data_IF_024633691207
#
_entry.id   IF_024633691207
#
_cell.length_a   1.000
_cell.length_b   1.000
_cell.length_c   1.000
_cell.angle_alpha   90.00
_cell.angle_beta   90.00
_cell.angle_gamma   90.00
#
_symmetry.space_group_name_H-M   'P 1'
#
loop_
_entity.id
_entity.type
_entity.pdbx_description
1 polymer ?
#
# COMPACT_ATOMS: atom_id res chain seq x y z
N UNK A 1 -1.11 18.75 6.54
CA UNK A 1 -0.93 18.00 7.39
C UNK A 1 -1.40 16.74 7.05
N UNK A 2 -0.86 15.50 6.36
CA UNK A 2 -1.36 14.24 5.82
C UNK A 2 -2.71 14.12 7.22
N UNK A 3 -3.35 12.59 6.67
CA UNK A 3 -3.91 11.97 7.79
C UNK A 3 -3.25 11.38 8.95
N UNK A 4 -3.05 11.42 10.29
CA UNK A 4 -2.35 10.78 10.97
C UNK A 4 -3.08 9.45 11.42
N UNK A 5 -2.34 7.91 11.22
CA UNK A 5 -3.24 7.02 11.47
C UNK A 5 -2.80 6.59 12.97
N UNK A 6 -3.66 6.51 14.02
CA UNK A 6 -3.46 5.86 15.43
C UNK A 6 -4.03 4.82 15.48
N UNK A 7 -3.55 3.73 15.72
CA UNK A 7 -3.74 2.75 16.05
C UNK A 7 -4.09 2.07 18.00
N UNK A 8 -3.88 3.33 19.01
CA UNK A 8 -3.79 2.61 20.04
C UNK A 8 -4.36 1.69 20.78
N UNK A 9 -6.24 2.68 20.44
CA UNK A 9 -7.23 1.87 20.67
C UNK A 9 -7.25 0.36 20.19
N UNK A 10 -7.03 0.03 19.44
CA UNK A 10 -6.74 -1.29 18.75
C UNK A 10 -5.97 -1.88 19.11
N UNK A 11 -4.83 -1.59 19.07
CA UNK A 11 -3.90 -2.66 19.86
C UNK A 11 -4.50 -2.99 21.65
N UNK A 12 -5.15 -1.88 22.42
CA UNK A 12 -5.97 -2.08 23.46
C UNK A 12 -6.63 -3.85 23.26
N UNK A 13 -7.74 -2.99 22.34
CA UNK A 13 -8.92 -3.60 22.08
C UNK A 13 -8.53 -5.41 22.07
N UNK A 14 -7.30 -5.57 21.40
CA UNK A 14 -7.18 -6.78 20.96
C UNK A 14 -6.49 -7.61 21.74
N UNK A 15 -5.49 -6.73 23.06
CA UNK A 15 -4.88 -7.32 24.29
C UNK A 15 -5.91 -7.53 25.44
N UNK A 16 -7.59 -7.13 25.51
CA UNK A 16 -8.35 -7.51 25.95
C UNK A 16 -9.18 -8.31 25.60
N UNK A 17 -9.17 -8.97 23.94
CA UNK A 17 -10.08 -9.61 23.88
C UNK A 17 -9.37 -10.66 22.13
N UNK A 18 -10.18 -10.79 21.20
CA UNK A 18 -9.51 -11.08 19.81
C UNK A 18 -9.25 -10.08 18.74
N UNK A 19 -8.59 -10.21 17.79
CA UNK A 19 -8.63 -9.79 16.34
C UNK A 19 -9.94 -10.07 15.91
N UNK A 20 -10.28 -10.94 15.60
CA UNK A 20 -12.07 -10.97 15.57
C UNK A 20 -13.25 -9.74 15.77
N UNK A 21 -12.71 -9.33 17.09
CA UNK A 21 -13.88 -9.10 18.20
C UNK A 21 -13.51 -7.39 17.16
N UNK A 22 -11.97 -7.12 17.58
CA UNK A 22 -11.74 -5.80 17.15
C UNK A 22 -11.79 -5.27 15.76
N UNK A 23 -11.86 -6.38 15.02
CA UNK A 23 -11.96 -6.33 13.17
C UNK A 23 -13.24 -5.39 12.73
N UNK A 24 -13.89 -5.37 13.10
CA UNK A 24 -14.95 -4.32 12.67
C UNK A 24 -14.43 -2.69 13.07
N UNK A 25 -14.06 -2.57 14.29
CA UNK A 25 -13.99 -0.92 14.58
C UNK A 25 -12.80 -0.85 13.79
N UNK A 26 -11.57 -1.73 13.71
CA UNK A 26 -9.91 -1.23 13.19
C UNK A 26 -10.29 -1.34 11.64
N UNK A 27 -11.00 -2.04 10.95
CA UNK A 27 -11.56 -1.77 9.49
C UNK A 27 -12.14 -0.53 8.66
N UNK A 28 -13.00 -0.28 10.09
CA UNK A 28 -13.65 1.04 9.66
C UNK A 28 -13.05 2.12 9.96
N UNK A 29 -11.81 2.51 10.95
CA UNK A 29 -11.09 3.31 10.84
C UNK A 29 -9.85 3.40 10.00
N UNK A 30 -9.33 1.84 9.62
CA UNK A 30 -8.30 1.82 8.32
C UNK A 30 -8.94 2.83 7.15
N UNK A 31 -10.12 2.43 6.74
CA UNK A 31 -10.68 2.95 5.51
C UNK A 31 -11.34 4.18 5.82
N UNK A 32 -11.35 5.38 6.66
CA UNK A 32 -11.31 6.11 6.82
C UNK A 32 -10.56 7.13 6.96
N UNK A 33 -8.68 6.43 7.32
CA UNK A 33 -7.41 6.70 6.72
C UNK A 33 -7.22 6.99 5.78
N UNK A 34 -7.47 5.73 4.84
CA UNK A 34 -7.00 5.25 3.37
C UNK A 34 -7.88 6.34 2.47
N UNK A 35 -9.15 6.66 2.91
CA UNK A 35 -9.71 7.69 2.61
C UNK A 35 -8.93 9.30 2.61
N UNK A 36 -9.01 9.61 3.78
CA UNK A 36 -8.29 10.76 4.04
C UNK A 36 -6.78 10.81 3.67
N UNK A 37 -6.26 10.04 3.42
CA UNK A 37 -4.94 9.89 2.97
C UNK A 37 -4.50 10.80 1.81
N UNK A 38 -3.92 11.75 1.69
CA UNK A 38 -3.64 12.09 0.18
C UNK A 38 -2.14 12.86 0.22
N UNK A 39 -1.78 12.51 -1.16
CA UNK A 39 -0.19 13.03 -1.57
C UNK A 39 0.09 14.07 -2.20
N UNK A 40 -0.99 15.05 -1.92
CA UNK A 40 -0.86 16.34 -2.27
C UNK A 40 -0.85 17.35 -1.35
N UNK A 41 0.12 18.18 -0.95
CA UNK A 41 0.39 18.77 0.38
C UNK A 41 1.08 20.34 -0.22
N UNK A 42 -0.50 21.73 -0.17
CA UNK A 42 0.32 23.01 -0.41
C UNK A 42 0.92 22.84 -2.20
N UNK A 43 0.52 21.99 -2.62
CA UNK A 43 0.99 22.24 -4.35
C UNK A 43 2.07 21.20 -4.01
N UNK A 44 2.68 20.86 -3.58
CA UNK A 44 3.93 19.46 -3.57
C UNK A 44 3.22 18.23 -3.21
N UNK A 45 3.91 17.35 -4.03
CA UNK A 45 3.89 16.02 -4.10
C UNK A 45 4.72 15.49 -2.91
N UNK A 46 3.88 14.48 -2.22
CA UNK A 46 4.28 13.85 -1.34
C UNK A 46 4.73 12.17 -1.51
N UNK A 47 5.83 11.31 -0.86
CA UNK A 47 6.35 9.99 -1.41
C UNK A 47 4.83 9.02 -0.80
N UNK A 48 4.88 8.10 -1.68
CA UNK A 48 4.47 7.07 -1.42
C UNK A 48 4.88 6.21 0.04
N UNK A 49 4.38 6.41 1.38
CA UNK A 49 5.44 6.37 2.39
C UNK A 49 4.59 4.90 2.79
N UNK A 50 6.10 4.17 3.77
CA UNK A 50 5.39 2.42 4.48
C UNK A 50 3.87 3.00 5.18
N UNK A 51 3.84 3.65 5.86
CA UNK A 51 2.36 4.16 6.72
C UNK A 51 1.19 3.35 6.09
N UNK A 52 0.95 3.99 4.71
CA UNK A 52 0.08 3.81 3.55
C UNK A 52 0.22 2.73 3.72
N UNK A 53 1.11 2.25 3.07
CA UNK A 53 1.39 0.69 2.43
C UNK A 53 0.96 -0.66 4.02
N UNK A 54 1.29 -0.19 4.89
CA UNK A 54 1.20 -1.08 6.01
C UNK A 54 0.03 -0.69 6.56
N UNK A 55 -0.90 0.40 6.71
CA UNK A 55 -2.37 0.26 6.37
C UNK A 55 -3.29 -0.05 5.73
N UNK A 56 -3.44 -0.25 4.22
CA UNK A 56 -3.34 -1.03 3.53
C UNK A 56 -3.97 -2.67 3.68
N UNK A 57 -2.01 -3.19 4.23
CA UNK A 57 -1.91 -4.35 4.17
C UNK A 57 -2.86 -4.70 5.33
N UNK A 58 -2.74 -3.82 6.61
CA UNK A 58 -3.82 -4.22 7.33
C UNK A 58 -5.04 -4.53 7.87
N UNK A 59 -5.36 -3.47 6.38
CA UNK A 59 -6.80 -3.81 6.22
C UNK A 59 -7.09 -4.84 5.67
N UNK A 60 -6.72 -5.45 4.58
CA UNK A 60 -6.83 -6.73 3.71
C UNK A 60 -6.63 -8.01 4.51
N UNK A 61 -5.26 -8.24 5.64
CA UNK A 61 -5.05 -9.09 6.62
C UNK A 61 -5.69 -9.50 7.60
N UNK A 62 -6.03 -8.17 8.28
CA UNK A 62 -7.19 -8.45 9.41
C UNK A 62 -8.68 -9.19 8.63
N UNK A 63 -8.89 -8.38 7.14
CA UNK A 63 -10.12 -8.92 6.74
C UNK A 63 -10.47 -10.43 6.74
N UNK A 64 -9.33 -11.24 6.02
CA UNK A 64 -8.59 -12.44 6.05
C UNK A 64 -8.72 -13.00 7.24
N UNK A 65 -8.01 -12.86 8.38
CA UNK A 65 -8.10 -13.22 9.35
C UNK A 65 -9.87 -13.69 10.19
N UNK A 66 -10.23 -12.17 9.91
CA UNK A 66 -11.33 -12.28 10.74
C UNK A 66 -12.84 -12.79 10.38
N UNK A 67 -12.57 -12.99 8.86
CA UNK A 67 -13.44 -14.08 7.90
C UNK A 67 -13.02 -15.45 8.18
N UNK A 68 -11.82 -16.15 8.68
CA UNK A 68 -11.30 -17.72 8.62
C UNK A 68 -11.88 -17.95 10.20
N UNK A 69 -12.60 -18.69 10.10
CA UNK A 69 -13.16 -19.83 11.06
C UNK A 69 -12.24 -20.17 12.19
N UNK A 70 -11.09 -20.45 11.68
CA UNK A 70 -9.58 -21.22 12.19
C UNK A 70 -8.25 -20.47 11.79
N UNK A 71 -8.47 -19.11 11.84
CA UNK A 71 -6.73 -18.57 11.26
C UNK A 71 -5.83 -19.40 11.97
N UNK A 72 -4.44 -19.47 10.95
CA UNK A 72 -3.29 -20.30 11.53
C UNK A 72 -2.65 -19.11 12.78
N UNK A 73 -1.94 -19.47 13.26
CA UNK A 73 -0.71 -18.86 14.84
C UNK A 73 -0.26 -17.71 13.93
N UNK A 74 0.42 -18.34 12.29
CA UNK A 74 1.64 -16.99 11.72
C UNK A 74 0.36 -15.84 11.32
N UNK A 75 -0.72 -16.67 10.68
CA UNK A 75 -1.87 -15.15 10.07
C UNK A 75 -1.85 -14.08 11.76
N UNK A 76 -2.40 -14.64 12.53
CA UNK A 76 -2.81 -14.02 13.99
C UNK A 76 -1.89 -13.47 13.93
N UNK A 77 -0.49 -13.96 14.41
CA UNK A 77 0.96 -12.90 14.75
C UNK A 77 1.40 -11.93 13.30
N UNK A 78 1.16 -12.05 12.72
CA UNK A 78 1.41 -11.62 11.04
C UNK A 78 0.83 -10.12 11.21
N UNK A 79 -1.17 -9.92 11.59
CA UNK A 79 -1.56 -9.15 11.80
C UNK A 79 -1.50 -8.68 13.34
N UNK A 80 -1.05 -9.28 14.06
CA UNK A 80 -0.32 -8.59 15.49
C UNK A 80 0.85 -7.73 15.17
N UNK A 81 1.44 -7.99 14.27
CA UNK A 81 2.92 -7.29 13.57
C UNK A 81 2.57 -5.70 13.03
N UNK A 82 1.32 -6.15 11.87
CA UNK A 82 0.90 -5.02 11.93
C UNK A 82 0.03 -4.34 12.85
N UNK A 83 -0.18 -4.66 13.02
CA UNK A 83 -1.33 -3.13 13.86
C UNK A 83 -0.23 -2.81 15.28
N UNK A 84 1.07 -3.32 15.37
CA UNK A 84 1.63 -2.75 16.39
C UNK A 84 2.71 -1.41 15.92
N UNK A 85 2.54 -1.81 13.84
CA UNK A 85 3.78 -0.76 13.69
C UNK A 85 3.29 -0.11 12.51
N UNK A 86 2.23 -0.28 12.02
CA UNK A 86 1.81 0.06 11.04
C UNK A 86 1.71 1.76 11.17
N UNK A 87 1.17 2.26 12.15
CA UNK A 87 1.42 3.57 12.28
C UNK A 87 2.60 4.24 12.73
N UNK A 88 3.12 3.14 12.87
CA UNK A 88 4.55 3.80 12.60
C UNK A 88 5.72 3.95 11.71
N UNK A 89 4.94 3.24 11.05
CA UNK A 89 5.67 2.96 9.52
C UNK A 89 6.63 2.01 9.21
N UNK A 90 6.50 0.64 10.20
CA UNK A 90 6.93 -0.94 10.30
C UNK A 90 6.30 -1.46 9.25
N UNK A 91 6.61 -1.45 8.01
CA UNK A 91 6.07 -2.69 6.82
C UNK A 91 6.99 -3.62 6.81
N UNK A 92 6.45 -4.51 7.43
CA UNK A 92 7.26 -6.22 7.19
C UNK A 92 7.39 -6.74 5.66
N UNK A 93 8.85 -7.20 5.89
CA UNK A 93 9.28 -8.05 5.02
C UNK A 93 9.28 -8.85 4.16
N UNK A 94 9.18 -9.11 2.36
CA UNK A 94 8.39 -10.11 1.84
C UNK A 94 8.46 -11.57 2.70
N UNK A 95 9.65 -11.75 2.97
CA UNK A 95 9.91 -13.21 4.31
C UNK A 95 9.15 -13.24 5.25
N UNK A 96 8.99 -12.43 5.32
CA UNK A 96 7.94 -12.11 6.76
C UNK A 96 6.38 -12.43 6.77
N UNK A 97 6.01 -12.65 5.35
CA UNK A 97 4.46 -12.44 4.86
C UNK A 97 4.11 -14.07 4.99
N UNK A 98 3.00 -14.47 5.55
CA UNK A 98 2.46 -16.04 5.46
C UNK A 98 1.80 -16.17 4.14
N UNK A 99 2.36 -17.09 3.55
CA UNK A 99 1.48 -17.90 2.35
C UNK A 99 -0.05 -17.33 1.84
N UNK A 100 -0.90 -17.43 2.63
CA UNK A 100 -2.10 -17.54 3.07
C UNK A 100 -2.69 -16.02 2.62
N UNK A 101 -1.77 -15.20 3.15
CA UNK A 101 -1.72 -13.54 2.96
C UNK A 101 -1.01 -12.72 1.56
N UNK A 102 -0.03 -13.77 1.00
CA UNK A 102 0.47 -12.71 -0.45
C UNK A 102 -0.49 -11.91 -0.88
N UNK A 103 -2.04 -12.68 -1.24
CA UNK A 103 -2.82 -12.07 -2.13
C UNK A 103 -3.32 -10.66 -1.76
N UNK A 104 -3.56 -11.08 -0.17
CA UNK A 104 -4.29 -9.78 0.51
C UNK A 104 -3.22 -8.63 0.54
N UNK A 105 -1.25 -9.29 0.74
CA UNK A 105 -0.94 -8.20 0.19
C UNK A 105 -0.47 -7.48 -0.93
N UNK A 106 -0.59 -8.29 -2.38
CA UNK A 106 -0.81 -8.22 -3.58
C UNK A 106 -1.75 -6.76 -3.76
N UNK A 107 -3.14 -7.41 -3.64
CA UNK A 107 -4.42 -6.22 -3.41
C UNK A 107 -3.96 -5.22 -2.63
N UNK A 108 -3.87 -5.04 -1.58
CA UNK A 108 -3.29 -4.00 -0.72
C UNK A 108 -2.25 -2.95 -1.03
N UNK A 109 -1.33 -3.66 -1.70
CA UNK A 109 -0.07 -2.56 -2.01
C UNK A 109 -0.41 -2.34 -3.96
N UNK A 110 -1.40 -2.58 -4.78
CA UNK A 110 -2.15 -2.33 -5.54
C UNK A 110 -3.32 -1.35 -5.45
N UNK A 111 -4.12 -1.63 -4.16
CA UNK A 111 -4.98 0.32 -3.83
C UNK A 111 -3.94 1.00 -3.41
N UNK A 112 -3.28 1.12 -2.78
CA UNK A 112 -2.36 1.86 -1.86
C UNK A 112 -1.90 2.96 -3.04
N UNK A 113 -1.26 2.15 -4.04
CA UNK A 113 -0.68 2.69 -5.17
C UNK A 113 -1.54 3.65 -5.95
N UNK A 114 -2.73 2.76 -6.38
CA UNK A 114 -3.33 3.61 -7.22
C UNK A 114 -4.24 4.55 -6.63
N UNK A 115 -4.30 4.76 -5.80
CA UNK A 115 -4.74 5.68 -4.30
C UNK A 115 -3.99 6.92 -4.68
N UNK A 116 -2.36 7.08 -4.44
CA UNK A 116 -1.33 7.61 -4.84
C UNK A 116 -1.19 8.09 -6.70
N UNK A 117 -1.37 7.38 -7.08
CA UNK A 117 -1.81 7.46 -8.85
C UNK A 117 -1.98 8.29 -9.17
N UNK A 118 -3.72 8.27 -8.30
CA UNK A 118 -4.88 9.25 -8.65
C UNK A 118 -4.73 10.75 -9.00
N UNK A 119 -3.62 11.03 -7.35
CA UNK A 119 -3.26 12.27 -6.65
C UNK A 119 -2.28 12.86 -7.44
N UNK A 120 -1.25 12.25 -7.67
CA UNK A 120 -0.27 12.27 -8.62
C UNK A 120 -0.72 12.54 -10.31
N UNK A 121 -1.53 12.07 -10.71
CA UNK A 121 -2.25 12.40 -12.06
C UNK A 121 -2.84 13.91 -11.70
N UNK A 122 -3.50 13.95 -10.75
CA UNK A 122 -4.17 15.53 -10.60
C UNK A 122 -3.06 16.12 -10.43
N UNK A 123 -1.59 16.19 -9.60
CA UNK A 123 -0.42 16.54 -9.25
C UNK A 123 0.10 17.23 -11.12
N UNK A 124 0.05 16.15 -12.04
CA UNK A 124 0.72 16.25 -12.78
C UNK A 124 -0.20 17.35 -13.99
N UNK A 125 -1.38 17.28 -13.65
CA UNK A 125 -2.69 18.53 -13.98
C UNK A 125 -1.79 20.05 -14.41
N UNK A 126 -0.98 20.17 -13.13
CA UNK A 126 -0.76 21.68 -12.45
C UNK A 126 1.32 22.08 -13.15
N UNK A 127 1.17 20.12 -13.31
CA UNK A 127 2.71 20.07 -13.40
C UNK A 127 2.96 19.08 -14.55
N UNK A 128 3.27 19.87 -16.33
CA UNK A 128 3.13 18.73 -17.07
C UNK A 128 4.24 18.19 -17.60
N UNK A 129 4.08 16.47 -17.13
CA UNK A 129 5.70 15.91 -17.53
C UNK A 129 5.24 14.75 -18.75
N UNK A 130 5.27 14.71 -20.12
CA UNK A 130 4.32 13.69 -21.33
C UNK A 130 5.09 12.21 -20.64
N UNK A 131 6.27 12.64 -20.10
CA UNK A 131 7.09 10.93 -19.83
C UNK A 131 6.81 10.25 -18.98
N UNK A 132 6.38 10.72 -17.51
CA UNK A 132 6.13 10.67 -16.31
C UNK A 132 4.71 10.02 -16.49
N UNK A 133 3.44 10.89 -17.29
CA UNK A 133 2.18 10.31 -17.97
C UNK A 133 2.26 8.74 -18.43
N UNK A 134 3.11 9.13 -19.28
CA UNK A 134 3.25 7.64 -19.82
C UNK A 134 3.46 6.42 -19.01
N UNK A 135 4.74 6.81 -17.81
CA UNK A 135 4.92 5.70 -16.92
C UNK A 135 3.93 5.29 -16.45
N UNK A 136 3.29 6.05 -15.79
CA UNK A 136 2.34 6.06 -15.20
C UNK A 136 0.97 5.51 -15.51
N UNK A 137 0.63 5.75 -16.78
CA UNK A 137 -0.40 4.35 -17.85
C UNK A 137 -0.03 3.07 -17.53
N UNK A 138 1.47 2.71 -17.81
CA UNK A 138 2.00 1.52 -17.85
C UNK A 138 1.70 1.18 -16.59
N UNK A 139 2.08 1.74 -15.55
CA UNK A 139 1.95 1.47 -13.79
C UNK A 139 0.38 0.83 -13.94
N UNK A 140 -0.67 1.92 -14.60
CA UNK A 140 -2.23 1.69 -14.10
C UNK A 140 -2.61 0.25 -14.60
N UNK A 141 -1.97 0.19 -15.78
CA UNK A 141 -2.01 -1.61 -16.87
C UNK A 141 -1.87 -2.48 -15.76
N UNK A 142 -0.68 -2.24 -14.97
CA UNK A 142 -0.58 -3.27 -13.90
C UNK A 142 -0.80 -3.45 -12.75
N UNK A 143 -1.76 -2.23 -12.23
CA UNK A 143 -2.42 -2.20 -11.33
C UNK A 143 -3.98 -2.80 -11.48
N UNK A 144 -4.32 -2.87 -12.53
CA UNK A 144 -5.39 -3.28 -13.10
C UNK A 144 -5.86 -5.19 -13.27
N UNK A 145 -4.15 -5.16 -13.64
CA UNK A 145 -4.22 -6.95 -13.62
C UNK A 145 -3.85 -7.44 -12.47
N UNK A 146 -3.20 -6.79 -11.29
CA UNK A 146 -3.72 -7.39 -10.20
C UNK A 146 -4.76 -7.66 -9.17
N UNK A 147 -5.52 -6.32 -9.64
CA UNK A 147 -7.09 -6.55 -9.13
C UNK A 147 -8.04 -7.33 -9.77
N UNK A 148 -7.62 -7.93 -11.12
CA UNK A 148 -7.92 -8.62 -12.47
C UNK A 148 -7.53 -10.20 -11.60
N UNK A 149 -6.37 -10.18 -10.59
CA UNK A 149 -6.01 -11.64 -10.50
C UNK A 149 -6.54 -11.70 -8.96
N UNK A 150 -7.28 -10.79 -8.46
CA UNK A 150 -7.35 -10.92 -7.01
C UNK A 150 -6.05 -10.38 -6.40
N UNK A 151 -5.24 -9.83 -6.22
CA UNK A 151 -4.02 -9.71 -5.70
C UNK A 151 -2.76 -11.00 -6.16
N UNK A 152 -3.46 -12.09 -6.70
CA UNK A 152 -2.79 -13.14 -7.01
C UNK A 152 -1.30 -13.37 -8.06
N UNK A 153 -0.69 -12.32 -7.29
CA UNK A 153 0.96 -12.09 -8.12
C UNK A 153 2.12 -12.20 -6.91
N UNK A 154 3.52 -12.43 -7.10
CA UNK A 154 4.85 -12.79 -6.43
C UNK A 154 5.01 -11.11 -5.40
N UNK A 155 4.87 -11.85 -4.59
CA UNK A 155 5.48 -10.25 -3.33
C UNK A 155 6.79 -9.76 -3.59
N UNK A 156 8.02 -10.54 -4.96
CA UNK A 156 8.63 -9.51 -5.85
C UNK A 156 8.33 -8.82 -6.59
N UNK A 157 7.06 -8.88 -7.28
CA UNK A 157 6.47 -8.09 -8.38
C UNK A 157 5.71 -6.92 -7.46
N UNK A 158 4.74 -7.47 -6.27
CA UNK A 158 4.06 -6.06 -5.60
C UNK A 158 5.81 -5.16 -5.44
N UNK A 159 6.14 -5.67 -4.49
CA UNK A 159 7.31 -4.65 -3.86
C UNK A 159 8.05 -3.77 -5.59
N UNK A 160 8.24 -4.57 -6.92
CA UNK A 160 8.86 -3.85 -7.96
C UNK A 160 8.01 -2.77 -8.43
N UNK A 161 6.52 -3.11 -7.83
CA UNK A 161 5.50 -1.86 -8.46
C UNK A 161 5.43 -0.26 -7.18
N UNK A 162 5.82 -1.07 -6.08
CA UNK A 162 6.42 -0.20 -4.75
C UNK A 162 7.48 0.59 -5.24
N UNK A 163 8.36 0.06 -5.41
CA UNK A 163 9.36 0.88 -6.26
C UNK A 163 9.51 1.95 -7.37
N UNK A 164 8.97 1.19 -8.22
CA UNK A 164 8.66 1.90 -9.84
C UNK A 164 8.08 2.99 -9.45
N UNK A 165 6.79 2.93 -8.46
CA UNK A 165 5.73 4.13 -8.16
C UNK A 165 6.62 5.30 -7.37
N UNK A 166 7.68 4.85 -6.50
CA UNK A 166 8.79 5.27 -5.93
C UNK A 166 9.60 6.07 -6.82
N UNK A 167 10.45 5.88 -7.83
CA UNK A 167 11.10 5.81 -8.67
C UNK A 167 10.43 7.08 -9.59
N UNK A 168 9.00 6.94 -9.66
CA UNK A 168 8.60 8.10 -10.76
C UNK A 168 8.43 9.20 -9.86
N UNK A 169 7.59 9.09 -8.27
CA UNK A 169 8.28 10.27 -7.55
C UNK A 169 9.49 11.08 -7.27
N UNK A 170 10.79 10.20 -7.29
CA UNK A 170 12.15 10.72 -7.63
C UNK A 170 12.26 11.35 -9.01
N UNK A 171 12.01 11.07 -10.28
CA UNK A 171 12.16 11.61 -10.99
C UNK A 171 11.57 13.03 -11.20
N UNK A 172 10.47 13.57 -10.24
CA UNK A 172 9.51 14.54 -10.50
C UNK A 172 9.92 15.60 -9.12
N UNK A 173 10.22 15.23 -8.07
CA UNK A 173 10.14 15.91 -6.96
C UNK A 173 12.21 16.08 -6.78
N UNK A 174 13.24 15.39 -7.01
CA UNK A 174 14.40 15.37 -6.79
C UNK A 174 14.92 15.89 -8.46
N UNK A 175 14.61 15.81 -9.66
CA UNK A 175 15.00 16.02 -10.44
C UNK A 175 16.11 14.91 -11.12
N UNK A 176 16.10 13.39 -10.28
CA UNK A 176 16.34 12.52 -11.45
C UNK A 176 16.01 11.84 -12.33
N UNK A 177 16.86 12.58 -13.44
CA UNK A 177 16.66 12.16 -14.59
C UNK A 177 17.33 10.89 -15.46
N UNK A 178 17.53 9.54 -14.13
CA UNK A 178 17.87 8.37 -14.46
C UNK A 178 16.40 7.75 -13.82
N UNK A 179 15.75 8.26 -12.79
CA UNK A 179 15.09 7.36 -11.87
C UNK A 179 13.33 7.12 -12.99
N UNK A 180 12.85 7.84 -13.74
CA UNK A 180 12.22 7.53 -14.62
C UNK A 180 12.51 6.49 -15.70
N UNK A 181 13.62 6.31 -16.14
CA UNK A 181 14.44 5.11 -16.83
C UNK A 181 14.23 3.65 -16.44
N UNK A 182 14.42 3.71 -14.95
CA UNK A 182 14.52 3.17 -14.08
C UNK A 182 13.12 2.60 -13.84
N UNK A 183 12.01 3.33 -13.72
CA UNK A 183 10.84 2.98 -13.06
C UNK A 183 9.99 2.42 -15.05
N UNK A 184 10.28 2.60 -15.73
CA UNK A 184 10.17 1.75 -17.33
C UNK A 184 10.69 0.73 -16.72
N UNK A 185 12.14 0.42 -16.84
CA UNK A 185 12.45 -0.86 -17.06
C UNK A 185 12.22 -1.86 -15.90
N UNK A 186 11.46 -0.84 -14.64
CA UNK A 186 11.29 -1.93 -13.54
C UNK A 186 9.84 -2.63 -14.30
N UNK A 187 8.48 -2.26 -14.78
CA UNK A 187 7.46 -1.87 -15.04
C UNK A 187 7.78 -3.11 -16.56
N UNK A 188 8.60 -2.77 -17.66
CA UNK A 188 8.81 -3.49 -18.54
C UNK A 188 9.41 -5.22 -17.98
N UNK A 189 9.64 -5.33 -16.72
CA UNK A 189 10.39 -6.46 -16.72
C UNK A 189 9.23 -7.32 -15.88
N UNK A 190 8.48 -6.58 -15.72
CA UNK A 190 7.00 -7.31 -15.20
C UNK A 190 6.31 -8.22 -16.23
N UNK A 191 5.96 -9.26 -16.53
CA UNK A 191 5.31 -9.81 -17.98
C UNK A 191 3.72 -9.81 -17.48
#
# INVERSE_FOLDING_TARGET
MQAELDLSSHRSAVGDGTIRDAAPALKSDLRDYIRKVGYIQGGELLPLDDTSLAAHELLHAVDVVARSNRPSDDEQLYVLGLLRGADEGDRPAPGEVPDSLTDARGLAYAEAIDAYRRDLSTWLDDNPDPNARTTLETLSNHLKRVEALDGAISLSESETLVNATRDIYAALSDDDLDALALADDRLAALF
#
